data_IF_966682782729
#
_entry.id   IF_966682782729
#
_cell.length_a   1.000
_cell.length_b   1.000
_cell.length_c   1.000
_cell.angle_alpha   90.00
_cell.angle_beta   90.00
_cell.angle_gamma   90.00
#
_symmetry.space_group_name_H-M   'P 1'
#
loop_
_entity.id
_entity.type
_entity.pdbx_description
1 polymer ?
#
# COMPACT_ATOMS: atom_id res chain seq x y z
N UNK A 1 13.03 -0.75 22.82
CA UNK A 1 13.35 -1.22 21.13
C UNK A 1 12.02 -1.12 20.24
N UNK A 2 11.64 0.00 19.61
CA UNK A 2 10.42 -0.38 19.16
C UNK A 2 10.37 -0.74 17.66
N UNK A 3 9.35 -2.18 17.95
CA UNK A 3 9.51 -3.21 16.89
C UNK A 3 8.74 -2.20 15.67
N UNK A 4 9.26 -2.61 14.68
CA UNK A 4 9.09 -2.14 13.62
C UNK A 4 7.81 -2.27 12.64
N UNK A 5 6.95 -1.51 12.21
CA UNK A 5 5.36 -1.65 11.92
C UNK A 5 5.50 -3.05 10.80
N UNK A 6 4.69 -3.60 10.27
CA UNK A 6 4.97 -4.73 9.18
C UNK A 6 3.68 -4.62 8.43
N UNK A 7 4.11 -4.09 7.10
CA UNK A 7 3.18 -3.52 6.08
C UNK A 7 3.01 -4.72 4.92
N UNK A 8 2.19 -5.42 4.13
CA UNK A 8 2.20 -6.10 3.51
C UNK A 8 2.06 -5.22 2.03
N UNK A 9 2.60 -5.35 1.35
CA UNK A 9 2.76 -4.75 -0.17
C UNK A 9 2.29 -5.71 -1.23
N UNK A 10 1.13 -5.06 -2.14
CA UNK A 10 1.06 -6.31 -3.39
C UNK A 10 1.25 -5.39 -4.34
N UNK A 11 2.29 -6.29 -5.00
CA UNK A 11 2.95 -5.45 -6.32
C UNK A 11 2.12 -5.80 -7.47
N UNK A 12 1.87 -7.18 -7.66
CA UNK A 12 0.87 -7.91 -8.52
C UNK A 12 -0.43 -8.12 -7.50
N UNK A 13 -1.64 -8.14 -9.06
CA UNK A 13 -2.72 -8.40 -8.37
C UNK A 13 -2.67 -10.19 -8.89
N UNK A 14 -3.35 -10.91 -8.33
CA UNK A 14 -3.81 -12.37 -8.83
C UNK A 14 -4.72 -12.37 -9.90
N UNK A 15 -3.73 -12.36 -11.11
CA UNK A 15 -4.36 -13.02 -12.06
C UNK A 15 -4.78 -14.44 -12.51
N UNK A 16 -5.68 -14.44 -12.93
CA UNK A 16 -6.23 -15.92 -13.82
C UNK A 16 -4.86 -16.28 -15.09
N UNK A 17 -4.02 -16.91 -14.87
CA UNK A 17 -3.24 -16.86 -16.09
C UNK A 17 -3.77 -18.48 -16.50
N UNK A 18 -4.13 -18.50 -18.24
CA UNK A 18 -4.40 -19.67 -18.29
C UNK A 18 -3.23 -20.78 -18.69
N UNK A 19 -3.55 -21.96 -18.55
CA UNK A 19 -2.15 -22.76 -18.82
C UNK A 19 -2.69 -24.17 -20.10
N UNK A 20 -2.06 -23.70 -21.29
CA UNK A 20 -2.33 -24.43 -22.23
C UNK A 20 -1.54 -26.10 -22.14
N UNK A 21 -1.12 -26.35 -21.35
CA UNK A 21 -0.91 -27.96 -20.76
C UNK A 21 -1.73 -28.47 -20.36
N UNK A 22 -2.65 -28.30 -19.32
CA UNK A 22 -3.64 -28.63 -18.41
C UNK A 22 -5.03 -28.14 -19.30
N UNK A 23 -4.82 -27.49 -20.07
CA UNK A 23 -6.67 -26.25 -20.53
C UNK A 23 -7.33 -26.33 -19.22
N UNK A 24 -6.58 -25.29 -18.38
CA UNK A 24 -7.25 -24.49 -17.30
C UNK A 24 -6.60 -22.99 -17.09
N UNK A 25 -7.61 -22.47 -16.13
CA UNK A 25 -7.13 -21.16 -15.31
C UNK A 25 -6.80 -21.48 -14.23
N UNK A 26 -5.30 -21.36 -13.83
CA UNK A 26 -4.48 -21.34 -12.68
C UNK A 26 -4.79 -19.81 -11.93
N UNK A 27 -4.55 -19.74 -10.42
CA UNK A 27 -5.13 -18.45 -10.03
C UNK A 27 -3.32 -18.11 -10.08
N UNK A 28 -2.21 -17.47 -10.33
CA UNK A 28 -1.33 -17.22 -10.15
C UNK A 28 -1.33 -16.11 -8.48
N UNK A 29 -0.45 -16.26 -7.64
CA UNK A 29 -0.94 -15.69 -7.03
C UNK A 29 -0.07 -14.34 -7.09
N UNK A 30 -0.39 -13.09 -6.78
CA UNK A 30 0.39 -12.11 -6.79
C UNK A 30 1.14 -12.06 -6.02
N UNK A 31 2.56 -11.22 -6.21
CA UNK A 31 3.76 -10.75 -5.67
C UNK A 31 2.91 -9.86 -4.21
N UNK A 32 3.19 -10.43 -3.62
CA UNK A 32 3.12 -10.18 -1.99
C UNK A 32 4.55 -9.83 -1.35
N UNK A 33 4.93 -8.75 -0.43
CA UNK A 33 5.93 -8.58 0.08
C UNK A 33 5.61 -8.31 1.72
N UNK A 34 5.92 -8.56 2.41
CA UNK A 34 5.96 -8.03 4.02
C UNK A 34 7.00 -6.95 4.32
N UNK A 35 7.33 -6.07 4.43
CA UNK A 35 8.16 -5.33 4.31
C UNK A 35 8.17 -4.58 5.95
N UNK A 36 9.43 -3.94 6.93
CA UNK A 36 9.34 -3.38 7.69
C UNK A 36 8.90 -1.85 7.71
N UNK A 37 8.20 -0.99 7.86
CA UNK A 37 7.81 0.42 7.66
C UNK A 37 7.74 1.11 8.98
N UNK A 38 7.86 2.70 8.78
CA UNK A 38 7.27 3.38 10.04
C UNK A 38 5.60 3.95 9.43
N UNK A 39 4.57 3.08 10.00
CA UNK A 39 3.20 3.71 9.65
C UNK A 39 2.86 4.88 10.42
N UNK A 40 3.06 6.14 9.74
CA UNK A 40 2.21 7.31 10.87
C UNK A 40 0.87 7.98 9.80
N UNK A 41 0.14 8.21 10.66
CA UNK A 41 -1.39 8.31 10.37
C UNK A 41 -1.36 10.14 10.26
N UNK A 42 -2.05 10.57 9.26
CA UNK A 42 -2.47 12.19 9.23
C UNK A 42 -3.86 11.87 9.81
N UNK A 43 -3.64 12.36 10.78
CA UNK A 43 -5.55 12.99 11.38
C UNK A 43 -5.48 14.46 11.06
N UNK A 44 -4.44 15.62 10.83
CA UNK A 44 -5.15 16.70 10.28
C UNK A 44 -6.04 16.98 9.40
N UNK A 45 -7.21 17.42 9.67
CA UNK A 45 -8.20 17.49 8.51
C UNK A 45 -8.25 19.06 7.71
N UNK A 46 -6.75 19.50 7.57
CA UNK A 46 -6.73 20.93 6.81
C UNK A 46 -6.05 20.27 5.67
N UNK A 47 -5.12 19.45 5.97
CA UNK A 47 -4.44 18.25 4.50
C UNK A 47 -5.47 17.36 4.23
N UNK A 48 -6.08 16.81 5.19
CA UNK A 48 -7.35 16.05 3.88
C UNK A 48 -8.29 16.70 3.00
N UNK A 49 -8.86 18.12 3.81
CA UNK A 49 -9.70 18.66 2.51
C UNK A 49 -8.75 18.89 1.41
N UNK A 50 -7.07 18.85 1.04
CA UNK A 50 -6.69 19.11 0.07
C UNK A 50 -6.49 17.58 -0.87
N UNK A 51 -7.04 16.33 -0.22
CA UNK A 51 -6.83 15.18 -1.12
C UNK A 51 -8.64 14.43 -1.04
N UNK A 52 -9.52 15.30 -0.67
CA UNK A 52 -11.19 14.40 -1.33
C UNK A 52 -11.90 14.90 -0.50
N UNK A 53 -11.89 14.16 0.60
CA UNK A 53 -12.51 14.04 1.62
C UNK A 53 -12.37 13.85 3.20
N UNK A 54 -13.04 14.83 4.50
CA UNK A 54 -12.94 15.27 5.33
C UNK A 54 -12.37 13.71 5.98
N UNK A 55 -13.03 13.15 5.81
CA UNK A 55 -13.14 11.65 6.60
C UNK A 55 -12.18 10.35 5.78
N UNK A 56 -10.81 10.95 5.03
CA UNK A 56 -10.60 10.18 4.43
C UNK A 56 -9.31 9.81 5.41
N UNK A 57 -8.85 8.38 5.38
CA UNK A 57 -7.60 7.96 6.23
C UNK A 57 -6.37 7.48 4.95
N UNK A 58 -5.59 8.72 5.39
CA UNK A 58 -4.18 9.03 4.82
C UNK A 58 -3.06 8.85 5.79
N UNK A 59 -2.07 7.56 5.34
CA UNK A 59 -1.37 7.08 5.79
C UNK A 59 0.24 7.26 5.22
N UNK A 60 1.32 7.69 6.44
CA UNK A 60 2.46 7.95 5.67
C UNK A 60 3.23 6.60 5.62
N UNK A 61 3.60 5.64 4.80
CA UNK A 61 5.03 4.72 5.27
C UNK A 61 5.85 4.88 4.87
N UNK A 62 7.00 5.30 6.10
CA UNK A 62 8.06 4.98 5.26
C UNK A 62 9.03 4.32 5.85
N UNK A 63 9.58 3.84 4.76
CA UNK A 63 10.83 2.70 4.56
C UNK A 63 12.12 2.93 4.62
N UNK A 64 12.99 1.89 5.06
CA UNK A 64 14.17 1.97 5.17
C UNK A 64 15.17 2.10 4.28
N UNK A 65 14.56 1.35 3.35
CA UNK A 65 15.14 1.03 1.84
C UNK A 65 14.18 1.37 0.93
N UNK A 66 14.50 1.70 -0.24
CA UNK A 66 13.63 2.05 -1.24
C UNK A 66 12.84 1.11 -1.67
N UNK A 67 11.64 1.22 -1.59
CA UNK A 67 10.65 0.45 -2.05
C UNK A 67 10.11 0.33 -3.48
N UNK A 68 10.37 -0.27 -4.09
CA UNK A 68 9.44 -0.67 -5.77
C UNK A 68 7.99 -0.32 -5.62
N UNK A 69 7.44 -0.14 -6.71
CA UNK A 69 6.36 0.04 -6.58
C UNK A 69 5.88 -0.62 -6.49
N UNK A 70 4.51 -0.66 -6.10
CA UNK A 70 3.36 -1.81 -5.54
C UNK A 70 1.77 -0.94 -5.63
N UNK A 71 0.83 -1.66 -5.81
CA UNK A 71 -0.84 -1.52 -6.22
C UNK A 71 -1.60 -1.09 -5.19
N UNK A 72 -0.83 -1.82 -4.24
CA UNK A 72 -2.00 -2.27 -2.92
C UNK A 72 -0.76 -2.52 -1.57
N UNK A 73 -1.42 -1.87 -0.59
CA UNK A 73 -0.97 -2.15 0.86
C UNK A 73 -2.14 -2.59 1.56
N UNK A 74 -1.78 -3.32 2.48
CA UNK A 74 -2.40 -4.36 3.38
C UNK A 74 -2.01 -3.63 5.08
N UNK A 75 -2.44 -3.02 5.72
CA UNK A 75 -2.02 -2.67 7.01
C UNK A 75 -2.80 -2.74 8.25
N UNK A 76 -2.81 -3.78 9.20
CA UNK A 76 -3.87 -3.98 10.28
C UNK A 76 -5.04 -4.02 9.81
N UNK A 77 -5.30 -5.16 8.56
CA UNK A 77 -6.83 -5.30 8.09
C UNK A 77 -7.66 -4.16 7.14
N UNK A 78 -6.40 -3.54 7.17
CA UNK A 78 -7.42 -2.04 6.38
C UNK A 78 -6.29 -1.93 5.17
N UNK A 79 -7.03 -2.17 3.66
CA UNK A 79 -6.50 -1.72 2.53
C UNK A 79 -6.38 -0.40 2.11
N UNK A 80 -5.02 -0.42 2.03
CA UNK A 80 -4.62 0.99 1.15
C UNK A 80 -3.87 1.31 -0.15
N UNK A 81 -3.87 2.05 -0.52
CA UNK A 81 -3.66 2.33 -2.42
C UNK A 81 -2.64 3.58 -2.06
N UNK A 82 -1.47 3.76 -2.82
CA UNK A 82 -0.42 4.63 -3.21
C UNK A 82 -1.00 5.85 -3.57
N UNK A 83 -0.59 7.01 -3.07
CA UNK A 83 -1.04 8.07 -3.60
C UNK A 83 -0.26 8.49 -4.74
N UNK A 84 -0.40 8.89 -6.40
CA UNK A 84 0.48 9.37 -6.81
C UNK A 84 1.43 11.12 -6.26
N UNK A 85 0.24 11.94 -5.56
CA UNK A 85 0.49 13.24 -5.01
C UNK A 85 1.63 13.77 -3.94
N UNK A 86 3.12 13.30 -4.68
CA UNK A 86 4.32 14.12 -3.65
C UNK A 86 5.11 14.25 -5.01
N UNK A 87 4.81 15.75 -5.15
CA UNK A 87 6.28 16.79 -5.53
C UNK A 87 7.06 17.03 -3.98
N UNK A 88 7.25 16.23 -3.64
CA UNK A 88 8.56 16.32 -2.05
C UNK A 88 9.68 15.59 -1.95
N UNK A 89 10.68 15.68 -1.78
CA UNK A 89 11.63 14.89 -2.34
C UNK A 89 11.84 14.29 -1.00
N UNK A 90 10.85 13.37 -0.72
CA UNK A 90 11.03 12.47 0.78
C UNK A 90 12.00 10.90 0.15
N UNK A 91 12.70 10.55 0.18
CA UNK A 91 13.74 9.47 -0.61
C UNK A 91 13.05 8.08 0.57
N UNK A 92 11.90 7.42 -0.40
CA UNK A 92 11.59 6.20 0.62
C UNK A 92 10.08 6.46 1.59
N UNK A 93 9.34 7.50 1.44
CA UNK A 93 8.14 7.80 2.36
C UNK A 93 6.90 7.42 1.05
N UNK A 94 6.14 6.68 1.19
CA UNK A 94 4.96 6.59 -0.03
C UNK A 94 3.50 6.86 1.14
N UNK A 95 3.15 7.95 1.05
CA UNK A 95 1.50 8.30 1.41
C UNK A 95 0.60 7.06 0.76
N UNK A 96 -0.53 7.04 1.77
CA UNK A 96 -1.32 5.44 1.38
C UNK A 96 -2.60 6.21 1.72
N UNK A 97 -3.84 6.13 0.83
CA UNK A 97 -5.37 6.51 1.44
C UNK A 97 -6.06 4.62 1.56
N UNK A 98 -6.62 5.14 2.46
CA UNK A 98 -7.56 4.01 2.84
C UNK A 98 -8.82 3.95 2.07
N UNK A 99 -8.90 2.82 0.82
CA UNK A 99 -9.82 2.36 -0.14
C UNK A 99 -10.86 1.29 0.74
N UNK A 100 -10.34 0.70 1.95
CA UNK A 100 -11.48 -0.33 2.44
C UNK A 100 -11.04 -0.48 3.68
N UNK A 101 -11.80 -1.35 4.44
CA UNK A 101 -11.86 -2.38 5.37
C UNK A 101 -12.14 -3.49 5.33
N UNK A 102 -11.89 -4.80 5.15
CA UNK A 102 -12.75 -6.10 5.61
C UNK A 102 -12.88 -6.24 7.27
#
# INVERSE_FOLDING_TARGET
>A
MKTPHRITLIREESQPRYNPEKDSYETVEGKKEVVPCLVNFIHQAKVLKEYGNQTDVVMICRFQQKQKPFATAIYDGSKYVPMDQIDAPIKGAVRLKKVGGC
#
